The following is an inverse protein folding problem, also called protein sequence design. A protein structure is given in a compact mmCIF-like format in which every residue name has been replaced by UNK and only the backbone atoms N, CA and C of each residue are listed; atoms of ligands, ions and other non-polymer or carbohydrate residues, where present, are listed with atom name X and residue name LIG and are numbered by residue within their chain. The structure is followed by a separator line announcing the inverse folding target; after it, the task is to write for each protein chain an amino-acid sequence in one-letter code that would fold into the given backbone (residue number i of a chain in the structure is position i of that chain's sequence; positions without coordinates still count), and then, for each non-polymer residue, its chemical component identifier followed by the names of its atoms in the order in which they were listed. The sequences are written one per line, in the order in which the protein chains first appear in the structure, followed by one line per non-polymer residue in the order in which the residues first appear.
data_IF_290709385085
#
_entry.id   IF_290709385085
#
_cell.length_a   1.000
_cell.length_b   1.000
_cell.length_c   1.000
_cell.angle_alpha   90.00
_cell.angle_beta   90.00
_cell.angle_gamma   90.00
#
_symmetry.space_group_name_H-M   'P 1'
#
loop_
_entity.id
_entity.type
_entity.pdbx_description
1 polymer ?
#
# COMPACT_ATOMS: atom_id res chain seq x y z
N UNK A 1 -25.17 -5.25 43.57
CA UNK A 1 -24.40 -5.94 43.01
C UNK A 1 -24.55 -6.02 41.74
N UNK A 2 -23.90 -5.08 40.78
CA UNK A 2 -24.31 -5.34 39.25
C UNK A 2 -23.03 -6.46 38.95
N UNK A 3 -23.62 -7.56 37.77
CA UNK A 3 -22.66 -8.41 37.31
C UNK A 3 -22.15 -7.36 36.20
N UNK A 4 -20.55 -7.76 36.01
CA UNK A 4 -19.54 -7.49 35.47
C UNK A 4 -20.30 -7.57 33.80
N UNK A 5 -21.05 -6.87 33.07
CA UNK A 5 -21.18 -7.17 31.45
C UNK A 5 -19.79 -7.53 31.01
N UNK A 6 -20.14 -8.57 30.29
CA UNK A 6 -18.60 -9.29 29.49
C UNK A 6 -18.13 -8.26 28.55
N UNK A 7 -17.02 -8.02 28.51
CA UNK A 7 -16.35 -7.09 27.53
C UNK A 7 -16.97 -7.14 26.02
N UNK A 8 -17.63 -6.35 26.10
CA UNK A 8 -18.39 -6.32 25.47
C UNK A 8 -18.13 -6.18 23.73
N UNK A 9 -17.70 -7.11 22.89
CA UNK A 9 -17.07 -7.16 21.76
C UNK A 9 -17.52 -6.77 20.57
N UNK A 10 -17.12 -5.96 19.21
CA UNK A 10 -17.01 -5.59 18.01
C UNK A 10 -18.09 -6.53 17.66
N UNK A 11 -19.25 -5.91 17.01
CA UNK A 11 -19.62 -6.87 16.03
C UNK A 11 -19.36 -7.62 15.14
N UNK A 12 -19.60 -9.16 14.97
CA UNK A 12 -18.69 -9.77 13.78
C UNK A 12 -18.23 -9.58 12.63
N UNK A 13 -19.29 -9.12 12.16
CA UNK A 13 -19.21 -8.55 10.60
C UNK A 13 -18.15 -7.22 10.88
N UNK A 14 -18.10 -6.47 12.12
CA UNK A 14 -17.02 -5.51 11.85
C UNK A 14 -15.92 -6.14 11.86
N UNK A 15 -15.67 -6.88 13.05
CA UNK A 15 -14.44 -7.61 13.14
C UNK A 15 -13.98 -8.55 12.44
N UNK A 16 -14.74 -8.98 11.31
CA UNK A 16 -14.30 -9.78 10.17
C UNK A 16 -13.66 -8.68 9.34
N UNK A 17 -14.00 -7.68 9.04
CA UNK A 17 -13.85 -6.77 7.80
C UNK A 17 -12.56 -6.34 8.48
N UNK A 18 -12.37 -5.90 9.88
CA UNK A 18 -11.35 -5.28 10.67
C UNK A 18 -9.68 -6.61 10.36
N UNK A 19 -10.28 -7.64 10.75
CA UNK A 19 -9.06 -8.72 11.31
C UNK A 19 -8.70 -8.89 9.72
N UNK A 20 -9.72 -8.43 8.89
CA UNK A 20 -9.01 -8.77 7.07
C UNK A 20 -8.20 -7.60 6.88
N UNK A 21 -8.57 -6.25 7.13
CA UNK A 21 -7.67 -5.17 6.75
C UNK A 21 -6.37 -5.16 7.40
N UNK A 22 -6.52 -5.78 8.66
CA UNK A 22 -5.29 -5.91 9.44
C UNK A 22 -3.99 -6.31 8.75
N UNK A 23 -4.49 -7.45 8.93
CA UNK A 23 -3.42 -8.80 8.40
C UNK A 23 -3.23 -8.48 6.94
N UNK A 24 -4.04 -7.58 5.98
CA UNK A 24 -3.94 -7.55 4.77
C UNK A 24 -2.63 -6.31 4.85
N UNK A 25 -2.78 -5.20 5.49
CA UNK A 25 -2.21 -4.27 5.78
C UNK A 25 -0.71 -4.79 6.39
N UNK A 26 -0.57 -5.39 7.38
CA UNK A 26 0.38 -6.05 7.61
C UNK A 26 1.29 -6.36 6.87
N UNK A 27 0.69 -7.24 6.14
CA UNK A 27 1.48 -8.01 5.12
C UNK A 27 2.16 -7.19 3.64
N UNK A 28 1.63 -6.27 3.29
CA UNK A 28 2.07 -5.30 2.51
C UNK A 28 3.00 -4.34 3.06
N UNK A 29 2.48 -3.81 4.04
CA UNK A 29 3.43 -3.34 4.63
C UNK A 29 5.29 -4.20 5.51
N UNK A 30 5.08 -5.19 5.32
CA UNK A 30 6.00 -5.91 5.37
C UNK A 30 7.45 -5.97 4.22
N UNK A 31 6.53 -6.11 2.96
CA UNK A 31 6.84 -6.57 1.78
C UNK A 31 7.73 -5.32 1.43
N UNK A 32 6.72 -4.49 1.61
CA UNK A 32 7.32 -2.84 1.12
C UNK A 32 8.42 -2.50 1.99
N UNK A 33 8.30 -2.61 3.25
CA UNK A 33 9.69 -2.58 3.80
C UNK A 33 10.90 -3.38 3.32
N UNK A 34 10.84 -4.73 3.17
CA UNK A 34 12.34 -5.37 2.94
C UNK A 34 12.01 -5.09 0.87
N UNK A 35 11.23 -4.80 0.21
CA UNK A 35 11.36 -4.25 -1.38
C UNK A 35 12.39 -2.89 -0.89
N UNK A 36 12.24 -2.18 0.08
CA UNK A 36 13.00 -1.20 0.37
C UNK A 36 14.25 -1.26 0.77
N UNK A 37 14.52 -2.18 1.75
CA UNK A 37 15.74 -2.66 2.14
C UNK A 37 16.56 -3.33 0.79
N UNK A 38 15.64 -4.16 0.05
CA UNK A 38 16.35 -4.54 -1.52
C UNK A 38 17.11 -4.11 -2.11
N UNK A 39 16.37 -2.34 -2.54
CA UNK A 39 16.76 -1.66 -3.57
C UNK A 39 17.47 -0.60 -3.02
N UNK A 40 17.71 -0.12 -1.17
CA UNK A 40 18.65 0.40 -0.97
C UNK A 40 20.20 -0.16 -1.11
N UNK A 41 20.20 -1.35 -0.76
CA UNK A 41 21.60 -2.43 -1.34
C UNK A 41 21.86 -1.84 -2.45
N UNK A 42 20.50 -2.41 -3.87
CA UNK A 42 20.52 -1.88 -5.14
C UNK A 42 21.32 -0.64 -5.63
N UNK A 43 20.82 0.61 -4.46
CA UNK A 43 21.41 2.11 -4.72
C UNK A 43 22.92 1.87 -4.42
N UNK A 44 23.18 1.62 -3.24
CA UNK A 44 25.06 1.85 -2.53
C UNK A 44 25.98 0.46 -3.72
N UNK A 45 25.16 0.01 -4.53
CA UNK A 45 25.96 -0.80 -5.45
C UNK A 45 25.85 -0.16 -6.94
N UNK A 46 24.89 0.59 -7.37
CA UNK A 46 24.53 1.77 -8.10
C UNK A 46 25.57 2.88 -7.94
N UNK A 47 25.75 2.79 -6.51
CA UNK A 47 26.53 4.71 -6.06
C UNK A 47 28.48 3.86 -6.24
N UNK A 48 28.65 2.72 -6.12
CA UNK A 48 29.96 2.18 -6.28
C UNK A 48 30.21 2.21 -7.73
N UNK A 49 29.59 2.49 -8.58
CA UNK A 49 30.24 2.43 -9.98
C UNK A 49 30.93 3.95 -10.31
N UNK A 50 32.04 3.79 -10.65
CA UNK A 50 32.91 5.38 -10.74
C UNK A 50 32.33 5.86 -11.01
N UNK A 51 32.25 7.12 -10.39
CA UNK A 51 31.44 8.50 -10.94
C UNK A 51 32.01 9.21 -12.06
N UNK A 52 33.40 8.96 -11.94
CA UNK A 52 34.06 9.66 -12.92
C UNK A 52 34.07 8.76 -14.52
N UNK A 53 33.58 7.70 -15.05
CA UNK A 53 33.07 7.27 -16.11
C UNK A 53 32.25 7.67 -17.28
N UNK A 54 32.04 8.32 -18.11
CA UNK A 54 31.63 9.07 -19.27
C UNK A 54 30.28 8.28 -19.12
N UNK A 55 30.26 6.68 -19.40
CA UNK A 55 29.01 6.20 -19.16
C UNK A 55 27.84 6.43 -18.08
N UNK A 56 28.26 6.60 -16.99
CA UNK A 56 27.52 6.83 -15.72
C UNK A 56 26.93 8.59 -15.44
N UNK A 57 26.91 9.26 -16.46
CA UNK A 57 26.41 10.67 -16.26
C UNK A 57 25.44 10.53 -17.83
N UNK A 58 25.24 9.73 -18.37
CA UNK A 58 24.50 9.13 -19.15
C UNK A 58 22.78 9.59 -18.91
N UNK A 59 21.91 10.06 -19.33
CA UNK A 59 20.48 10.52 -19.25
C UNK A 59 19.63 9.60 -18.39
N UNK A 60 20.46 8.31 -19.27
CA UNK A 60 19.88 7.12 -18.74
C UNK A 60 20.21 6.26 -17.52
N UNK A 61 21.27 6.68 -17.10
CA UNK A 61 22.02 6.67 -15.75
C UNK A 61 21.22 7.31 -14.72
N UNK A 62 21.00 9.02 -14.90
CA UNK A 62 20.45 10.00 -14.42
C UNK A 62 18.60 9.33 -13.91
N UNK A 63 18.08 8.91 -15.17
CA UNK A 63 16.51 8.41 -14.88
C UNK A 63 16.62 7.12 -13.57
N UNK A 64 17.50 6.31 -13.86
CA UNK A 64 17.73 4.97 -13.35
C UNK A 64 17.77 5.32 -11.65
N UNK A 65 18.91 6.37 -11.09
CA UNK A 65 19.13 6.70 -10.33
C UNK A 65 17.40 6.97 -9.53
N UNK A 66 16.50 8.29 -10.36
CA UNK A 66 15.41 8.78 -9.72
C UNK A 66 14.59 8.03 -9.37
N UNK A 67 14.06 7.02 -10.26
CA UNK A 67 13.50 5.48 -10.40
C UNK A 67 13.70 4.88 -8.75
N UNK A 68 15.13 4.69 -9.34
CA UNK A 68 15.70 3.84 -7.79
C UNK A 68 15.59 4.56 -6.83
N UNK A 69 15.83 5.67 -6.33
CA UNK A 69 15.61 6.46 -4.91
C UNK A 69 13.96 6.77 -4.63
N UNK A 70 13.36 7.12 -6.05
CA UNK A 70 11.66 7.61 -5.84
C UNK A 70 11.09 6.02 -5.44
N UNK A 71 11.53 4.60 -5.95
CA UNK A 71 10.97 3.49 -5.18
C UNK A 71 11.42 3.32 -3.99
N UNK A 72 12.53 3.28 -3.49
CA UNK A 72 12.62 3.23 -1.69
C UNK A 72 12.14 3.99 -1.24
N UNK A 73 11.66 5.34 -1.51
CA UNK A 73 10.70 6.29 -0.84
C UNK A 73 9.43 6.06 -1.08
N UNK A 74 8.97 5.84 -2.23
CA UNK A 74 7.73 4.74 -1.97
C UNK A 74 7.57 3.86 -1.62
N UNK A 75 8.34 2.65 -1.10
CA UNK A 75 7.88 1.56 -0.57
C UNK A 75 8.27 2.11 0.84
N UNK A 76 9.07 2.74 1.61
CA UNK A 76 9.26 3.18 2.68
C UNK A 76 7.55 3.70 2.97
N UNK A 77 7.33 4.95 2.34
CA UNK A 77 6.19 5.40 2.33
C UNK A 77 5.10 4.66 2.59
N UNK A 78 4.99 3.83 1.76
CA UNK A 78 3.90 2.34 1.72
C UNK A 78 3.63 1.68 3.22
N UNK A 79 4.89 1.44 3.28
CA UNK A 79 5.09 0.56 4.56
C UNK A 79 4.88 1.44 5.57
N UNK A 80 4.69 2.67 6.32
CA UNK A 80 4.48 3.86 6.74
C UNK A 80 2.89 3.86 6.61
N UNK A 81 2.52 3.87 5.94
CA UNK A 81 0.87 3.77 5.69
C UNK A 81 0.13 2.44 5.80
N UNK A 82 0.88 1.58 5.68
CA UNK A 82 0.29 0.77 6.29
C UNK A 82 0.52 0.17 7.88
N UNK A 83 1.82 1.05 8.34
CA UNK A 83 1.33 0.67 10.02
C UNK A 83 -0.01 1.63 10.16
N UNK A 84 0.00 2.95 9.48
CA UNK A 84 -0.78 4.01 9.88
C UNK A 84 -2.22 3.34 9.66
N UNK A 85 -2.77 2.26 8.80
CA UNK A 85 -3.97 1.34 8.83
C UNK A 85 -3.97 0.58 10.22
N UNK A 86 -2.78 0.02 10.11
CA UNK A 86 -2.89 -1.28 11.50
C UNK A 86 -3.37 -0.51 12.76
N UNK A 87 -2.73 0.51 12.81
CA UNK A 87 -2.90 1.77 13.92
C UNK A 87 -4.65 1.90 14.25
N UNK A 88 -5.29 2.34 13.15
CA UNK A 88 -6.48 2.74 12.50
C UNK A 88 -7.12 1.71 13.14
N UNK A 89 -6.98 -0.18 12.49
CA UNK A 89 -7.81 -0.81 13.21
C UNK A 89 -7.67 -1.04 14.33
N UNK A 90 -6.25 -0.97 14.97
CA UNK A 90 -6.11 -1.51 16.25
C UNK A 90 -6.92 -0.31 17.48
N UNK A 91 -6.90 1.03 16.71
CA UNK A 91 -7.60 1.38 17.68
C UNK A 91 -9.40 1.84 17.87
N UNK A 92 -9.81 1.09 16.53
CA UNK A 92 -11.20 0.64 16.21
C UNK A 92 -11.82 0.15 17.69
N UNK A 93 -11.68 -0.84 17.93
CA UNK A 93 -12.28 -2.01 19.30
C UNK A 93 -11.86 -0.63 20.46
N UNK A 94 -11.19 -0.02 20.75
CA UNK A 94 -10.84 0.88 21.99
C UNK A 94 -11.50 1.80 21.80
N UNK A 95 -11.81 2.71 20.74
CA UNK A 95 -13.06 3.54 20.49
C UNK A 95 -14.11 3.11 20.85
N UNK A 96 -14.81 2.21 20.28
CA UNK A 96 -16.17 1.64 19.91
C UNK A 96 -16.47 1.04 21.68
N UNK A 97 -15.70 0.86 22.47
CA UNK A 97 -15.73 0.13 23.83
C UNK A 97 -15.84 1.68 24.61
N UNK A 98 -15.49 2.75 24.28
CA UNK A 98 -15.32 4.05 25.16
C UNK A 98 -16.58 4.41 24.30
N UNK A 99 -17.13 4.73 23.45
CA UNK A 99 -18.47 4.71 23.04
C UNK A 99 -19.77 4.10 23.47
N UNK A 100 -19.79 3.33 23.89
CA UNK A 100 -20.26 2.07 24.32
C UNK A 100 -20.70 2.02 25.95
N UNK A 101 -19.46 2.79 26.27
CA UNK A 101 -19.36 3.07 28.03
C UNK A 101 -20.07 4.27 28.32
N UNK A 102 -20.86 4.75 27.23
CA UNK A 102 -21.04 6.58 27.30
C UNK A 102 -19.53 7.70 27.67
N UNK A 103 -17.87 6.72 27.88
CA UNK A 103 -17.41 7.99 27.78
C UNK A 103 -16.85 9.09 26.98
N UNK A 104 -17.47 8.49 25.44
CA UNK A 104 -17.05 9.58 24.02
C UNK A 104 -18.49 9.56 23.47
N UNK A 105 -18.96 10.56 22.92
CA UNK A 105 -19.87 11.08 21.97
C UNK A 105 -19.97 9.51 20.88
N UNK A 106 -20.86 9.38 20.24
CA UNK A 106 -21.21 8.02 19.25
C UNK A 106 -20.68 8.90 18.01
N UNK A 107 -20.16 8.18 16.89
CA UNK A 107 -20.05 8.05 15.33
C UNK A 107 -21.46 9.24 15.14
N UNK A 108 -20.97 10.82 14.84
CA UNK A 108 -22.04 11.00 13.82
C UNK A 108 -22.21 10.88 12.55
N UNK A 109 -22.58 9.80 12.08
CA UNK A 109 -22.93 9.08 10.75
C UNK A 109 -24.12 9.84 10.01
N UNK A 110 -24.74 10.44 9.50
CA UNK A 110 -25.35 10.77 8.61
C UNK A 110 -25.60 9.76 7.75
N UNK A 111 -26.64 9.22 8.11
CA UNK A 111 -27.52 8.00 7.02
C UNK A 111 -28.08 8.43 5.32
N UNK A 112 -27.54 8.59 4.53
CA UNK A 112 -28.51 8.64 3.43
C UNK A 112 -29.65 7.50 3.63
N UNK A 113 -30.92 7.73 3.68
CA UNK A 113 -31.84 6.71 3.63
C UNK A 113 -32.28 5.82 2.72
N UNK A 114 -31.19 5.53 1.32
CA UNK A 114 -31.37 4.92 0.10
C UNK A 114 -30.42 4.12 -0.70
N UNK A 115 -28.74 4.09 0.08
CA UNK A 115 -27.57 3.25 -0.06
C UNK A 115 -28.22 2.03 0.52
N UNK A 116 -28.39 0.93 0.19
CA UNK A 116 -28.69 -0.25 1.20
C UNK A 116 -27.00 -0.94 0.19
N UNK A 117 -26.59 -0.45 -0.22
CA UNK A 117 -24.97 -1.45 -0.38
C UNK A 117 -23.81 -0.31 0.20
N UNK A 118 -24.08 -0.66 1.57
CA UNK A 118 -22.84 0.15 2.22
C UNK A 118 -21.49 -1.28 1.90
N UNK A 119 -21.24 -0.44 1.69
CA UNK A 119 -19.59 -1.24 0.90
C UNK A 119 -18.77 -1.02 2.09
N UNK A 120 -17.54 -2.37 2.56
CA UNK A 120 -16.31 -2.48 3.19
C UNK A 120 -16.52 -1.31 4.20
N UNK A 121 -16.19 -0.32 3.76
CA UNK A 121 -16.12 0.93 4.62
C UNK A 121 -17.14 1.67 5.68
N UNK A 122 -18.20 1.15 5.06
CA UNK A 122 -19.47 2.17 6.03
C UNK A 122 -19.79 1.27 7.07
N UNK A 123 -19.52 0.12 7.05
CA UNK A 123 -19.85 -0.66 8.15
C UNK A 123 -18.10 -0.45 9.27
N UNK A 124 -17.54 -0.35 9.02
CA UNK A 124 -16.32 0.22 10.01
C UNK A 124 -16.55 1.67 10.21
N UNK A 125 -17.05 2.40 9.73
CA UNK A 125 -17.79 3.85 9.70
C UNK A 125 -18.58 3.84 10.75
N UNK A 126 -19.64 2.97 10.52
CA UNK A 126 -20.79 2.94 11.92
C UNK A 126 -20.02 2.33 13.21
N UNK A 127 -19.25 1.49 13.17
CA UNK A 127 -17.92 1.36 14.31
C UNK A 127 -17.42 2.72 14.85
N UNK A 128 -17.44 3.22 14.11
CA UNK A 128 -16.35 4.77 15.22
C UNK A 128 -15.17 4.51 14.17
N UNK A 129 -14.73 4.17 12.71
CA UNK A 129 -13.60 4.41 12.15
C UNK A 129 -14.19 5.82 11.95
N UNK A 130 -12.29 6.66 11.80
CA UNK A 130 -12.20 7.64 10.82
C UNK A 130 -12.47 7.77 9.62
N UNK A 131 -13.49 9.12 9.16
CA UNK A 131 -13.49 8.96 7.74
C UNK A 131 -12.14 9.10 7.00
N UNK A 132 -11.16 9.26 7.47
CA UNK A 132 -9.17 9.56 6.77
C UNK A 132 -9.04 7.60 6.68
N UNK A 133 -9.73 6.89 7.03
CA UNK A 133 -9.08 5.47 6.91
C UNK A 133 -9.25 5.10 5.29
N UNK A 134 -10.16 5.40 4.87
CA UNK A 134 -10.83 5.32 3.15
C UNK A 134 -9.52 5.80 2.46
N UNK A 135 -9.41 7.24 2.63
CA UNK A 135 -8.56 8.07 2.37
C UNK A 135 -6.57 7.16 1.99
N UNK A 136 -6.14 6.41 3.76
CA UNK A 136 -5.27 6.04 3.84
C UNK A 136 -4.94 5.06 2.99
N UNK A 137 -5.95 4.12 3.28
CA UNK A 137 -6.56 2.73 2.78
C UNK A 137 -6.09 2.73 1.11
N UNK A 138 -6.68 3.98 0.02
CA UNK A 138 -6.44 4.40 -0.99
C UNK A 138 -5.12 4.50 -1.14
N UNK A 139 -4.44 5.52 -0.86
CA UNK A 139 -3.57 6.31 -0.63
C UNK A 139 -1.92 4.94 -0.43
N UNK A 140 -2.30 4.00 0.60
CA UNK A 140 -1.72 3.11 0.89
C UNK A 140 -1.15 1.85 -0.69
N UNK A 141 -2.38 2.05 -1.30
CA UNK A 141 -2.91 1.33 -2.43
C UNK A 141 -1.87 1.77 -3.64
N UNK A 142 -1.91 2.85 -3.82
CA UNK A 142 -0.98 3.66 -4.58
C UNK A 142 -0.27 3.87 -4.44
N UNK A 143 0.48 3.88 -3.13
CA UNK A 143 2.02 4.02 -3.29
C UNK A 143 2.53 2.45 -3.36
N UNK A 144 1.46 1.52 -3.19
CA UNK A 144 2.13 0.30 -3.67
C UNK A 144 2.46 0.26 -4.86
N UNK A 145 1.35 0.41 -5.67
CA UNK A 145 1.63 0.55 -7.63
C UNK A 145 2.78 1.28 -7.88
N UNK A 146 2.85 2.66 -7.37
CA UNK A 146 3.85 3.67 -7.56
C UNK A 146 4.81 3.01 -7.43
N UNK A 147 5.64 2.25 -6.30
CA UNK A 147 6.18 1.29 -6.17
C UNK A 147 7.30 0.51 -6.69
N UNK A 148 5.79 -0.56 -6.97
CA UNK A 148 5.72 -1.14 -7.85
C UNK A 148 6.39 -1.23 -9.32
N UNK A 149 6.10 -0.01 -10.08
CA UNK A 149 6.25 0.99 -10.95
C UNK A 149 7.45 1.43 -11.50
N UNK A 150 7.82 2.27 -10.20
CA UNK A 150 8.92 2.56 -10.05
C UNK A 150 10.40 1.70 -9.72
N UNK A 151 10.24 0.96 -9.05
CA UNK A 151 11.02 -0.76 -9.12
C UNK A 151 11.27 -0.97 -9.85
N UNK A 152 9.87 -1.22 -11.01
CA UNK A 152 10.57 -2.28 -12.35
C UNK A 152 10.64 -1.22 -13.25
N UNK A 153 10.56 -0.04 -13.15
CA UNK A 153 11.52 1.15 -14.24
C UNK A 153 12.78 0.81 -14.18
N UNK A 154 13.31 0.84 -12.10
CA UNK A 154 14.98 0.93 -12.10
C UNK A 154 15.47 -0.17 -12.71
N UNK A 155 15.04 -1.15 -12.48
CA UNK A 155 15.41 -2.55 -12.81
C UNK A 155 15.69 -2.95 -14.18
N UNK A 156 15.26 -2.09 -14.84
CA UNK A 156 14.79 -2.24 -16.18
C UNK A 156 15.71 -1.88 -16.76
N UNK A 157 16.34 -0.38 -15.89
CA UNK A 157 17.32 0.59 -16.53
C UNK A 157 18.20 0.00 -15.92
N UNK A 158 18.61 -0.60 -15.00
CA UNK A 158 20.11 -1.30 -14.55
C UNK A 158 20.40 -2.43 -15.36
N UNK A 159 19.20 -3.28 -15.44
CA UNK A 159 19.55 -4.49 -16.38
C UNK A 159 19.91 -3.77 -17.89
N UNK A 160 18.96 -3.16 -18.61
CA UNK A 160 19.94 -2.77 -19.62
C UNK A 160 20.81 -1.73 -19.99
N UNK A 161 21.57 -1.22 -18.84
CA UNK A 161 22.60 0.12 -18.64
C UNK A 161 23.82 -0.86 -18.33
N UNK A 162 23.76 -2.27 -17.61
CA UNK A 162 24.87 -3.00 -17.28
C UNK A 162 25.08 -4.59 -18.52
N UNK A 163 23.76 -4.57 -19.18
CA UNK A 163 24.16 -5.61 -20.14
C UNK A 163 24.71 -5.99 -21.91
N UNK A 164 25.91 -5.88 -21.58
CA UNK A 164 26.76 -5.84 -23.21
C UNK A 164 25.79 -6.39 -24.17
N UNK A 165 24.62 -6.92 -24.38
CA UNK A 165 24.31 -7.39 -25.71
C UNK A 165 22.69 -6.81 -25.36
N UNK A 166 22.42 -6.55 -26.40
CA UNK A 166 21.20 -5.43 -26.65
C UNK A 166 19.98 -5.86 -27.15
N UNK A 167 19.95 -7.74 -27.58
CA UNK A 167 18.95 -8.45 -27.75
C UNK A 167 18.80 -9.08 -26.59
N UNK A 168 19.31 -9.62 -25.26
CA UNK A 168 19.14 -9.71 -23.80
C UNK A 168 18.23 -8.13 -23.42
N UNK A 169 19.14 -7.17 -23.19
CA UNK A 169 18.22 -6.05 -22.70
C UNK A 169 16.40 -5.57 -23.66
N UNK A 170 17.06 -5.80 -25.00
CA UNK A 170 15.41 -5.47 -25.24
C UNK A 170 14.44 -6.96 -25.07
N UNK A 171 14.46 -8.09 -24.76
CA UNK A 171 13.75 -9.09 -24.06
C UNK A 171 13.28 -8.73 -23.11
N UNK A 172 14.39 -8.56 -21.91
CA UNK A 172 14.20 -7.93 -20.72
C UNK A 172 13.25 -6.77 -20.75
N UNK A 173 13.24 -5.61 -21.68
CA UNK A 173 12.13 -4.72 -21.39
C UNK A 173 10.89 -4.96 -21.98
N UNK A 174 10.55 -5.99 -22.68
CA UNK A 174 9.34 -6.12 -23.08
C UNK A 174 8.48 -7.34 -22.07
N UNK A 175 9.21 -8.23 -21.60
CA UNK A 175 8.84 -9.31 -20.10
C UNK A 175 8.43 -8.20 -18.84
N UNK A 176 9.84 -7.19 -18.62
CA UNK A 176 9.25 -6.20 -17.57
C UNK A 176 7.81 -5.03 -18.05
N UNK A 177 7.83 -4.72 -19.36
CA UNK A 177 6.84 -3.68 -20.05
C UNK A 177 5.16 -4.65 -19.83
N UNK A 178 5.36 -6.02 -20.23
CA UNK A 178 4.23 -7.18 -19.98
C UNK A 178 3.64 -6.79 -18.70
N UNK A 179 4.90 -7.13 -17.96
CA UNK A 179 4.31 -7.56 -16.06
C UNK A 179 3.75 -6.44 -15.24
N UNK A 180 4.69 -5.20 -15.77
CA UNK A 180 3.88 -3.24 -15.65
C UNK A 180 2.32 -3.40 -16.64
N UNK A 181 2.36 -3.79 -17.37
CA UNK A 181 0.95 -4.10 -17.71
C UNK A 181 -0.32 -5.01 -17.02
N UNK A 182 0.23 -5.78 -17.14
CA UNK A 182 -0.15 -6.98 -16.25
C UNK A 182 -0.91 -6.41 -14.86
N UNK A 183 0.16 -5.49 -14.46
CA UNK A 183 -0.21 -5.34 -12.62
C UNK A 183 -0.99 -3.80 -13.08
N UNK A 184 -0.99 -3.06 -13.82
CA UNK A 184 -1.88 -1.67 -14.21
C UNK A 184 -3.48 -2.07 -14.48
N UNK A 185 -3.51 -3.74 -15.52
CA UNK A 185 -4.85 -3.81 -15.78
C UNK A 185 -5.47 -4.77 -14.63
N UNK A 186 -4.75 -5.40 -13.79
CA UNK A 186 -5.22 -6.21 -12.21
C UNK A 186 -5.53 -4.96 -11.14
N UNK A 187 -5.49 -3.85 -11.43
CA UNK A 187 -5.56 -2.59 -10.22
C UNK A 187 -6.54 -2.73 -11.33
N UNK A 188 -7.36 -1.92 -12.49
CA UNK A 188 -8.39 -1.38 -13.27
C UNK A 188 -9.52 -2.34 -12.80
N UNK A 189 -8.77 -4.05 -12.87
CA UNK A 189 -10.21 -4.82 -12.38
C UNK A 189 -10.44 -4.82 -11.42
N UNK A 190 -9.63 -4.76 -10.41
CA UNK A 190 -9.62 -4.41 -8.93
C UNK A 190 -10.87 -3.21 -8.95
N UNK A 191 -10.58 -2.28 -9.13
CA UNK A 191 -11.12 -0.71 -8.61
C UNK A 191 -12.52 -0.72 -9.83
N UNK A 192 -12.60 -1.59 -10.88
CA UNK A 192 -13.92 -1.65 -11.96
C UNK A 192 -14.76 -2.59 -11.19
N UNK A 193 -14.08 -3.63 -10.78
CA UNK A 193 -14.27 -5.38 -10.41
C UNK A 193 -15.34 -4.97 -8.74
N UNK A 194 -15.14 -4.13 -8.11
CA UNK A 194 -16.20 -3.65 -6.93
C UNK A 194 -17.62 -3.61 -7.17
N UNK A 195 -17.92 -3.96 -8.44
CA UNK A 195 -19.48 -4.21 -8.69
C UNK A 195 -19.73 -5.51 -8.26
N UNK A 196 -19.73 -6.23 -6.45
CA UNK A 196 -19.93 -7.50 -6.06
C UNK A 196 -21.63 -6.91 -5.80
N UNK A 197 -22.53 -7.70 -7.17
CA UNK A 197 -23.98 -7.70 -6.90
C UNK A 197 -24.23 -9.00 -5.37
#
# INVERSE_FOLDING_TARGET
MSNPTPPEKLPDQVKLVLDADQKQAEAVGIVMALFAGALVSLAQIVEGVDSEDSKTTTASWQAMRIFLYGSVMLNLAGAFLSLLTIKMCTDLPLAYHQWKSGKRDGPRVNRPDRVKDWHRFGLLLEAGMSRHYATVDHMSTLALILACVCTFASLTFWVCLNTLNVITSGITMIIFGLVGIAVIVAFVMTIVGEGWK
#
